data_IF_014831871807
#
_entry.id   IF_014831871807
#
_cell.length_a   1.000
_cell.length_b   1.000
_cell.length_c   1.000
_cell.angle_alpha   90.00
_cell.angle_beta   90.00
_cell.angle_gamma   90.00
#
_symmetry.space_group_name_H-M   'P 1'
#
loop_
_entity.id
_entity.type
_entity.pdbx_description
1 polymer ?
#
# COMPACT_ATOMS: atom_id res chain seq x y z
N UNK A 1 3.30 -3.13 22.80
CA UNK A 1 3.95 -3.81 21.28
C UNK A 1 5.26 -3.43 21.68
N UNK A 2 5.54 -2.10 21.52
CA UNK A 2 7.02 -1.97 21.41
C UNK A 2 7.63 -1.87 22.57
N UNK A 3 6.71 -1.46 23.66
CA UNK A 3 7.71 -1.48 25.10
C UNK A 3 8.02 -2.85 25.18
N UNK A 4 7.64 -3.70 24.94
CA UNK A 4 7.83 -5.25 25.42
C UNK A 4 9.45 -5.41 24.82
N UNK A 5 9.68 -4.47 23.41
CA UNK A 5 10.49 -5.20 22.66
C UNK A 5 11.69 -3.81 22.77
N UNK A 6 11.35 -3.21 23.69
CA UNK A 6 12.77 -2.02 24.18
C UNK A 6 12.68 -1.06 23.09
N UNK A 7 11.33 -0.41 22.20
CA UNK A 7 11.58 1.08 21.89
C UNK A 7 10.06 1.28 21.63
N UNK A 8 10.07 2.88 22.11
CA UNK A 8 8.84 2.95 21.34
C UNK A 8 8.26 3.26 20.65
N UNK A 9 7.21 3.09 20.13
CA UNK A 9 6.21 3.06 18.90
C UNK A 9 5.53 4.32 18.35
N UNK A 10 6.30 4.91 17.21
CA UNK A 10 5.26 6.15 16.58
C UNK A 10 5.03 5.93 15.22
N UNK A 11 4.21 6.90 14.70
CA UNK A 11 3.73 7.31 13.74
C UNK A 11 2.86 5.99 13.49
N UNK A 12 1.58 6.06 14.53
CA UNK A 12 0.53 5.16 14.30
C UNK A 12 0.03 5.35 13.18
N UNK A 13 -0.94 4.43 12.14
CA UNK A 13 -1.90 4.77 11.51
C UNK A 13 -2.69 3.42 11.76
N UNK A 14 -3.82 3.71 11.61
CA UNK A 14 -5.13 2.73 11.59
C UNK A 14 -6.30 3.04 10.92
N UNK A 15 -6.89 1.38 10.43
CA UNK A 15 -8.53 1.64 9.42
C UNK A 15 -9.88 2.19 10.79
N UNK A 16 -8.97 1.64 11.67
CA UNK A 16 -10.26 2.37 13.08
C UNK A 16 -9.71 3.39 13.66
N UNK A 17 -10.70 4.28 13.72
CA UNK A 17 -10.81 5.60 14.40
C UNK A 17 -10.37 5.48 15.75
N UNK A 18 -11.62 4.51 16.19
CA UNK A 18 -11.61 4.21 17.89
C UNK A 18 -9.69 3.95 18.07
N UNK A 19 -9.24 2.95 17.31
CA UNK A 19 -8.07 3.00 17.75
C UNK A 19 -7.30 4.31 17.82
N UNK A 20 -7.23 4.91 17.11
CA UNK A 20 -5.99 6.25 17.30
C UNK A 20 -6.68 7.08 18.09
N UNK A 21 -7.63 7.10 18.40
CA UNK A 21 -8.38 8.05 19.63
C UNK A 21 -7.93 7.24 20.77
N UNK A 22 -7.24 6.01 21.28
CA UNK A 22 -6.51 5.99 22.84
C UNK A 22 -5.11 5.69 22.48
N UNK A 23 -4.65 6.35 21.00
CA UNK A 23 -3.03 6.73 20.90
C UNK A 23 -2.96 7.97 21.32
N UNK A 24 -1.72 7.86 22.28
CA UNK A 24 -1.24 9.29 22.49
C UNK A 24 -1.37 10.05 20.97
N UNK A 25 -1.50 11.63 20.40
CA UNK A 25 -1.82 12.36 19.60
C UNK A 25 -0.30 12.55 19.00
N UNK A 26 0.25 12.84 19.86
CA UNK A 26 2.40 12.73 19.65
C UNK A 26 2.48 11.66 18.92
N UNK A 27 2.03 10.38 18.87
CA UNK A 27 2.75 9.02 18.55
C UNK A 27 2.09 8.58 17.32
N UNK A 28 0.75 9.37 16.81
CA UNK A 28 0.10 8.95 15.58
C UNK A 28 0.89 9.88 14.76
N UNK A 29 0.65 9.29 13.67
CA UNK A 29 1.04 9.65 12.30
C UNK A 29 0.99 11.32 11.53
N UNK A 30 1.65 12.29 11.59
CA UNK A 30 1.03 13.86 11.06
C UNK A 30 -0.11 14.03 9.98
N UNK A 31 -0.06 12.76 9.32
CA UNK A 31 -1.10 12.59 8.22
C UNK A 31 -2.50 12.25 8.73
N UNK A 32 -2.64 11.78 9.70
CA UNK A 32 -4.23 11.54 10.43
C UNK A 32 -5.02 12.49 10.57
N UNK A 33 -5.94 12.59 10.48
CA UNK A 33 -6.34 14.13 10.96
C UNK A 33 -8.20 13.58 11.62
N UNK A 34 -8.33 13.11 12.91
CA UNK A 34 -9.24 13.08 13.41
C UNK A 34 -10.19 13.38 13.30
N UNK A 35 -10.22 14.99 13.49
CA UNK A 35 -11.25 16.24 12.97
C UNK A 35 -11.93 15.91 11.71
N UNK A 36 -11.51 15.89 10.60
CA UNK A 36 -11.77 15.37 9.52
C UNK A 36 -12.53 15.05 8.99
N UNK A 37 -12.35 13.53 10.33
CA UNK A 37 -12.71 11.92 9.63
C UNK A 37 -12.42 11.38 8.66
N UNK A 38 -10.95 11.75 8.20
CA UNK A 38 -10.36 11.44 7.14
C UNK A 38 -9.12 10.67 7.43
N UNK A 39 -8.75 9.51 7.25
CA UNK A 39 -7.87 8.11 7.28
C UNK A 39 -7.12 8.81 6.29
N UNK A 40 -5.56 8.48 6.28
CA UNK A 40 -4.72 9.10 5.62
C UNK A 40 -4.77 7.72 4.80
N UNK A 41 -4.36 8.16 3.22
CA UNK A 41 -3.46 7.18 2.35
C UNK A 41 -1.90 7.52 2.66
N UNK A 42 -1.07 6.16 3.17
CA UNK A 42 0.15 5.71 3.73
C UNK A 42 1.23 5.28 2.73
N UNK A 43 2.37 5.32 2.40
CA UNK A 43 3.36 4.00 1.65
C UNK A 43 3.48 3.07 2.50
N UNK A 44 3.62 2.06 2.65
CA UNK A 44 3.96 0.89 3.31
C UNK A 44 4.49 -0.39 2.57
N UNK A 45 5.97 -0.45 3.21
CA UNK A 45 6.65 -1.52 1.84
C UNK A 45 6.23 -1.30 0.29
N UNK A 46 6.58 -0.02 0.22
CA UNK A 46 6.44 0.30 -1.26
C UNK A 46 5.20 0.32 -2.12
N UNK A 47 3.98 -0.15 -1.55
CA UNK A 47 2.81 -0.11 -1.90
C UNK A 47 1.90 1.08 -1.29
N UNK A 48 0.78 1.62 -2.02
CA UNK A 48 -0.06 2.68 -0.64
C UNK A 48 -0.72 1.77 -0.15
N UNK A 49 -1.32 2.36 0.91
CA UNK A 49 -2.36 1.60 1.66
C UNK A 49 -3.17 2.74 2.26
N UNK A 50 -4.54 2.93 1.41
CA UNK A 50 -5.78 3.41 2.00
C UNK A 50 -6.42 2.87 3.17
N UNK A 51 -6.08 3.77 4.62
CA UNK A 51 -6.56 3.50 5.72
C UNK A 51 -8.29 3.18 5.98
N UNK A 52 -8.74 4.36 5.25
CA UNK A 52 -9.85 4.60 4.83
C UNK A 52 -10.72 3.45 4.51
N UNK A 53 -10.53 3.15 3.36
CA UNK A 53 -11.35 1.78 2.49
C UNK A 53 -10.70 0.36 2.73
N UNK A 54 -9.53 0.36 3.79
CA UNK A 54 -8.81 -0.81 4.22
C UNK A 54 -8.02 -1.11 2.70
N UNK A 55 -7.69 -0.86 1.72
CA UNK A 55 -7.50 -0.85 0.47
C UNK A 55 -5.87 -0.72 0.03
N UNK A 56 -4.99 -1.76 -0.44
CA UNK A 56 -3.95 -1.68 -1.08
C UNK A 56 -4.20 -1.22 -2.51
N UNK A 57 -3.52 0.40 -2.96
CA UNK A 57 -3.44 0.86 -4.16
C UNK A 57 -2.33 1.17 -4.58
N UNK A 58 -2.12 0.09 -6.01
CA UNK A 58 -1.01 0.09 -7.01
C UNK A 58 -1.12 1.01 -8.14
N UNK A 59 -0.11 1.59 -8.25
CA UNK A 59 -0.02 2.67 -9.45
C UNK A 59 0.06 1.84 -11.00
N UNK A 60 -1.26 1.63 -11.72
CA UNK A 60 -0.93 1.24 -12.87
C UNK A 60 -1.37 2.25 -14.35
N UNK A 61 -0.47 2.56 -14.83
CA UNK A 61 -0.64 2.90 -16.26
C UNK A 61 -1.10 2.08 -16.84
N UNK A 62 -2.34 2.66 -18.12
CA UNK A 62 -2.92 1.87 -18.75
C UNK A 62 -1.84 1.76 -20.05
N UNK A 63 -1.43 0.46 -21.06
CA UNK A 63 -0.85 0.98 -22.13
C UNK A 63 -1.38 2.22 -23.04
N UNK A 64 -0.60 3.00 -23.82
CA UNK A 64 -0.64 4.26 -24.62
C UNK A 64 -1.08 3.35 -25.59
N UNK A 65 -1.48 4.07 -27.00
CA UNK A 65 -1.50 3.34 -28.40
C UNK A 65 -0.64 2.87 -28.84
N UNK A 66 0.54 3.69 -28.90
CA UNK A 66 2.03 3.08 -29.31
C UNK A 66 2.57 1.67 -28.33
N UNK A 67 1.51 0.90 -27.50
CA UNK A 67 1.96 -0.56 -26.98
C UNK A 67 1.84 -1.55 -28.12
N UNK A 68 3.02 -1.88 -28.78
CA UNK A 68 2.90 -3.08 -29.21
C UNK A 68 2.75 -4.19 -28.06
N UNK A 69 1.60 -5.26 -28.19
CA UNK A 69 1.43 -6.24 -27.08
C UNK A 69 2.07 -7.75 -27.49
N UNK A 70 3.95 -7.36 -27.35
CA UNK A 70 3.97 -8.65 -27.05
C UNK A 70 4.27 -9.14 -25.66
N UNK A 71 4.68 -10.26 -26.02
CA UNK A 71 5.14 -11.45 -24.46
C UNK A 71 5.62 -10.64 -24.03
N UNK A 72 7.16 -9.88 -24.08
CA UNK A 72 8.37 -9.01 -24.12
C UNK A 72 7.39 -7.69 -23.11
N UNK A 73 6.75 -7.00 -23.84
CA UNK A 73 6.40 -5.86 -23.42
C UNK A 73 5.24 -5.96 -22.41
N UNK A 74 4.52 -7.06 -22.34
CA UNK A 74 3.43 -7.59 -21.12
C UNK A 74 3.99 -7.64 -20.42
N UNK A 75 4.92 -8.65 -20.04
CA UNK A 75 6.05 -8.51 -18.87
C UNK A 75 6.81 -7.70 -18.62
N UNK A 76 7.38 -7.18 -18.97
CA UNK A 76 8.17 -5.61 -19.11
C UNK A 76 6.62 -4.62 -18.08
N UNK A 77 5.88 -4.74 -18.72
CA UNK A 77 5.16 -3.52 -18.03
C UNK A 77 4.18 -4.43 -16.96
N UNK A 78 4.26 -5.56 -16.34
CA UNK A 78 4.12 -5.96 -15.40
C UNK A 78 4.94 -6.03 -14.42
N UNK A 79 6.34 -6.41 -14.45
CA UNK A 79 6.74 -6.38 -14.10
C UNK A 79 7.42 -5.07 -13.15
N UNK A 80 7.11 -3.99 -13.49
CA UNK A 80 7.17 -2.67 -13.22
C UNK A 80 6.35 -2.40 -12.30
N UNK A 81 4.84 -2.98 -11.54
CA UNK A 81 4.19 -3.11 -10.51
C UNK A 81 5.01 -4.28 -9.76
N UNK A 82 5.24 -2.68 -8.25
CA UNK A 82 5.58 -3.40 -7.09
C UNK A 82 5.12 -4.26 -6.41
N UNK A 83 5.24 -5.43 -6.24
CA UNK A 83 4.40 -6.45 -5.16
C UNK A 83 5.04 -7.48 -4.78
N UNK A 84 5.97 -6.98 -3.65
CA UNK A 84 6.85 -7.49 -2.79
C UNK A 84 5.71 -8.76 -2.10
N UNK A 85 4.22 -9.07 -1.96
CA UNK A 85 3.68 -9.72 -1.29
C UNK A 85 2.88 -10.29 -1.86
N UNK A 86 2.60 -10.52 -3.05
CA UNK A 86 2.51 -11.27 -4.29
C UNK A 86 0.65 -11.14 -4.46
N UNK A 87 0.40 -9.84 -4.08
CA UNK A 87 -1.37 -9.52 -3.90
C UNK A 87 -1.61 -9.73 -5.43
N UNK A 88 -1.05 -9.03 -6.51
CA UNK A 88 -1.15 -9.05 -8.13
C UNK A 88 -1.30 -10.55 -8.79
N UNK A 89 -0.55 -11.14 -8.09
CA UNK A 89 -0.50 -12.72 -8.18
C UNK A 89 -1.87 -13.20 -9.27
N UNK A 90 -2.69 -13.28 -8.70
CA UNK A 90 -3.73 -13.68 -9.73
C UNK A 90 -4.21 -13.35 -11.05
N UNK A 91 -3.85 -11.83 -10.81
CA UNK A 91 -4.22 -10.59 -11.87
C UNK A 91 -3.21 -11.19 -13.21
N UNK A 92 -1.55 -10.92 -12.53
CA UNK A 92 -0.70 -11.29 -13.71
C UNK A 92 -0.21 -12.67 -13.82
N UNK A 93 -0.66 -13.15 -15.31
CA UNK A 93 -0.09 -14.42 -15.75
C UNK A 93 1.17 -15.11 -15.68
N UNK A 94 0.52 -16.01 -14.80
CA UNK A 94 1.73 -16.40 -14.27
C UNK A 94 2.66 -16.82 -15.19
N UNK A 95 4.30 -16.89 -15.97
CA UNK A 95 5.43 -16.73 -16.66
C UNK A 95 5.55 -18.56 -16.28
N UNK A 96 5.25 -18.97 -17.63
CA UNK A 96 5.40 -20.41 -17.68
C UNK A 96 6.87 -20.06 -18.93
N UNK A 97 7.55 -20.25 -17.50
CA UNK A 97 9.13 -20.94 -17.54
C UNK A 97 8.83 -22.55 -18.68
N UNK A 98 9.15 -22.35 -19.82
CA UNK A 98 9.28 -24.06 -20.22
C UNK A 98 10.71 -24.03 -20.70
#
# INVERSE_FOLDING_TARGET
>A
MGDKAGFHVCKWVSNRKEVLEVIPAKDCSSNVSLEKNELPTTKTLGIRWDAGDDEFLFDYSSPTDDFHYTKRNVLKKTASLFDPLGFLSPFIGSPRLG
#
